data_IF_972455083785
#
_entry.id   IF_972455083785
#
_cell.length_a   1.000
_cell.length_b   1.000
_cell.length_c   1.000
_cell.angle_alpha   90.00
_cell.angle_beta   90.00
_cell.angle_gamma   90.00
#
_symmetry.space_group_name_H-M   'P 1'
#
loop_
_entity.id
_entity.type
_entity.pdbx_description
1 polymer ?
#
# COMPACT_ATOMS: atom_id res chain seq x y z
N UNK A 1 8.27 -7.76 9.72
CA UNK A 1 7.83 -7.53 8.59
C UNK A 1 8.99 -6.75 8.28
N UNK A 2 8.24 -6.32 6.60
CA UNK A 2 9.08 -5.81 5.24
C UNK A 2 8.25 -4.53 5.25
N UNK A 3 8.66 -3.06 5.35
CA UNK A 3 7.53 -2.28 5.11
C UNK A 3 8.22 -1.44 3.74
N UNK A 4 7.44 -0.84 2.87
CA UNK A 4 7.36 -0.15 1.81
C UNK A 4 6.23 1.37 2.27
N UNK A 5 6.93 2.23 1.45
CA UNK A 5 6.08 3.63 1.69
C UNK A 5 6.76 4.60 0.74
N UNK A 6 6.07 5.57 -0.43
CA UNK A 6 6.65 6.63 -0.78
C UNK A 6 5.35 7.55 -0.50
N UNK A 7 5.90 9.01 -1.04
CA UNK A 7 5.42 9.94 -0.67
C UNK A 7 3.89 10.03 -1.86
N UNK A 8 2.51 9.94 -1.59
CA UNK A 8 1.38 9.29 -2.51
C UNK A 8 0.34 10.08 -1.22
N UNK A 9 -0.39 11.38 -2.62
CA UNK A 9 -1.30 11.92 -2.11
C UNK A 9 -2.66 11.39 -2.01
N UNK A 10 -3.40 10.62 -2.29
CA UNK A 10 -4.58 10.29 -2.80
C UNK A 10 -4.53 8.38 -3.14
N UNK A 11 -4.10 7.77 -3.08
CA UNK A 11 -4.00 6.23 -3.35
C UNK A 11 -3.93 5.61 -2.31
N UNK A 12 -2.92 5.49 -1.31
CA UNK A 12 -2.88 4.64 -0.71
C UNK A 12 -3.31 4.82 0.83
N UNK A 13 -3.98 3.66 1.70
CA UNK A 13 -4.20 3.82 3.30
C UNK A 13 -3.21 4.20 4.09
N UNK A 14 -2.80 4.65 5.11
CA UNK A 14 -1.42 5.11 5.56
C UNK A 14 -1.29 3.38 6.35
N UNK A 15 -1.94 2.48 6.36
CA UNK A 15 -1.04 1.07 6.54
C UNK A 15 -2.21 -0.19 6.49
N UNK A 16 -1.61 -1.09 6.06
CA UNK A 16 -1.94 -2.21 4.78
C UNK A 16 -1.00 -3.17 4.46
N UNK A 17 -1.40 -4.52 5.29
CA UNK A 17 -0.77 -5.85 5.01
C UNK A 17 -0.82 -6.25 3.76
N UNK A 18 0.07 -7.23 2.94
CA UNK A 18 -0.22 -7.70 1.79
C UNK A 18 -0.92 -8.80 1.98
N UNK A 19 -1.74 -9.44 1.29
CA UNK A 19 -2.18 -10.96 1.06
C UNK A 19 -1.08 -11.79 1.49
N UNK A 20 -0.15 -12.08 0.55
CA UNK A 20 1.05 -12.86 0.43
C UNK A 20 2.38 -12.45 -0.03
N UNK A 21 3.12 -13.14 0.65
CA UNK A 21 4.29 -12.27 -0.19
C UNK A 21 4.75 -11.80 -1.18
N UNK A 22 4.20 -12.94 -2.60
CA UNK A 22 3.81 -12.43 -3.96
C UNK A 22 3.29 -11.14 -4.17
N UNK A 23 2.42 -11.44 -3.82
CA UNK A 23 1.40 -9.70 -3.97
C UNK A 23 2.16 -8.80 -3.44
N UNK A 24 2.47 -8.73 -2.06
CA UNK A 24 3.79 -7.54 -1.89
C UNK A 24 4.85 -7.54 -1.90
N UNK A 25 5.62 -7.87 -2.58
CA UNK A 25 6.85 -7.93 -3.82
C UNK A 25 6.47 -7.12 -4.89
N UNK A 26 4.81 -7.75 -5.90
CA UNK A 26 4.48 -6.93 -6.60
C UNK A 26 4.07 -5.35 -6.80
N UNK A 27 3.17 -5.68 -6.09
CA UNK A 27 1.65 -4.67 -5.57
C UNK A 27 2.25 -3.36 -4.38
N UNK A 28 3.07 -3.92 -3.49
CA UNK A 28 3.54 -3.09 -2.48
C UNK A 28 5.03 -2.55 -3.07
N UNK A 29 6.16 -3.42 -3.15
CA UNK A 29 7.26 -3.14 -3.41
C UNK A 29 7.66 -2.37 -4.69
N UNK A 30 7.45 -3.55 -6.10
CA UNK A 30 7.90 -3.32 -7.14
C UNK A 30 6.87 -2.35 -8.07
N UNK A 31 5.78 -1.83 -7.32
CA UNK A 31 4.70 -1.05 -7.81
C UNK A 31 4.78 0.29 -7.30
N UNK A 32 5.74 0.80 -6.49
CA UNK A 32 6.32 1.64 -5.55
C UNK A 32 6.39 3.13 -6.51
N UNK A 33 5.49 4.37 -6.21
CA UNK A 33 5.67 5.55 -6.76
C UNK A 33 6.11 6.07 -5.52
N UNK A 34 6.47 7.54 -5.62
CA UNK A 34 6.75 8.62 -4.87
C UNK A 34 6.61 9.90 -5.87
N UNK A 35 5.41 10.63 -5.39
CA UNK A 35 5.93 12.01 -6.01
C UNK A 35 6.99 12.90 -5.42
N UNK A 36 7.56 13.84 -6.51
CA UNK A 36 8.70 14.42 -6.35
C UNK A 36 8.36 15.74 -5.45
N UNK A 37 9.70 16.45 -4.93
CA UNK A 37 9.30 17.11 -3.90
C UNK A 37 10.06 18.27 -3.92
N UNK A 38 9.83 19.50 -3.40
CA UNK A 38 10.29 21.08 -3.43
C UNK A 38 11.79 21.24 -4.02
N UNK A 39 12.80 19.95 -3.17
CA UNK A 39 13.74 19.69 -3.74
C UNK A 39 14.28 19.00 -4.73
N UNK A 40 13.76 18.08 -5.13
CA UNK A 40 13.68 17.10 -6.42
C UNK A 40 14.26 18.60 -7.69
N UNK A 41 14.99 18.64 -8.76
CA UNK A 41 14.94 19.79 -9.80
C UNK A 41 14.08 19.21 -10.69
N UNK A 42 12.49 19.43 -10.76
CA UNK A 42 11.63 19.20 -11.33
C UNK A 42 10.02 19.92 -11.00
N UNK A 43 9.06 19.65 -11.57
CA UNK A 43 7.77 20.16 -10.93
C UNK A 43 7.28 19.31 -9.92
N UNK A 44 7.08 20.00 -9.09
CA UNK A 44 6.86 18.92 -7.64
C UNK A 44 5.54 18.64 -7.74
N UNK A 45 4.88 17.26 -7.07
CA UNK A 45 3.75 16.78 -6.97
C UNK A 45 3.45 15.68 -8.05
N UNK A 46 4.93 15.18 -8.93
CA UNK A 46 4.45 14.36 -10.06
C UNK A 46 5.05 12.91 -9.35
N UNK A 47 4.51 12.17 -9.56
CA UNK A 47 4.87 10.67 -9.40
C UNK A 47 5.75 10.24 -10.31
N UNK A 48 6.43 9.46 -9.38
CA UNK A 48 7.98 9.06 -10.09
C UNK A 48 7.90 7.30 -9.48
N UNK A 49 7.93 6.39 -10.43
CA UNK A 49 8.17 5.27 -10.55
C UNK A 49 9.54 5.04 -9.68
N UNK A 50 9.46 4.38 -8.80
CA UNK A 50 10.72 3.83 -8.08
C UNK A 50 10.66 2.74 -7.14
N UNK A 51 11.05 1.46 -7.78
CA UNK A 51 10.49 0.28 -7.54
C UNK A 51 11.89 -0.34 -5.99
N UNK A 52 11.04 -1.06 -4.80
CA UNK A 52 11.08 -0.95 -3.46
C UNK A 52 12.21 0.14 -2.99
N UNK A 53 12.16 1.78 -3.59
CA UNK A 53 12.86 2.72 -3.27
C UNK A 53 14.58 2.71 -3.69
N UNK A 54 14.73 1.75 -4.61
CA UNK A 54 16.06 0.91 -4.66
C UNK A 54 16.36 1.36 -5.91
N UNK A 55 15.66 1.90 -7.03
CA UNK A 55 15.66 2.03 -8.57
C UNK A 55 16.80 2.30 -8.82
N UNK A 56 17.23 3.76 -8.57
CA UNK A 56 19.02 3.98 -9.07
C UNK A 56 20.12 3.45 -8.28
N UNK A 57 19.62 2.48 -7.52
CA UNK A 57 21.23 1.64 -7.16
C UNK A 57 20.98 -0.27 -7.91
N UNK A 58 20.56 -0.13 -8.53
CA UNK A 58 20.01 -1.65 -9.01
C UNK A 58 21.43 -1.45 -10.20
N UNK A 59 22.02 -2.85 -9.98
CA UNK A 59 22.89 -3.16 -11.00
C UNK A 59 22.78 -4.34 -11.99
N UNK A 60 21.36 -4.79 -12.16
CA UNK A 60 20.98 -5.78 -12.70
C UNK A 60 19.82 -5.73 -13.03
N UNK A 61 19.04 -6.25 -14.30
CA UNK A 61 18.01 -6.20 -14.71
C UNK A 61 16.62 -6.31 -14.06
N UNK A 62 15.86 -5.21 -14.18
CA UNK A 62 14.45 -5.08 -13.29
C UNK A 62 13.54 -6.55 -13.01
N UNK A 63 13.34 -7.30 -14.30
CA UNK A 63 12.81 -8.03 -14.50
C UNK A 63 13.28 -9.28 -13.23
N UNK A 64 14.80 -9.45 -13.22
CA UNK A 64 15.35 -10.14 -12.63
C UNK A 64 15.46 -9.83 -11.24
N UNK A 65 15.59 -8.62 -10.85
CA UNK A 65 15.57 -7.64 -9.39
C UNK A 65 14.12 -8.19 -8.83
N UNK A 66 13.12 -8.28 -9.75
CA UNK A 66 12.00 -8.65 -9.20
C UNK A 66 11.48 -10.48 -8.61
N UNK A 67 12.14 -11.21 -9.66
CA UNK A 67 12.38 -12.60 -9.58
C UNK A 67 13.17 -12.96 -8.46
N UNK A 68 14.46 -12.29 -8.43
CA UNK A 68 14.79 -12.75 -7.00
C UNK A 68 14.50 -12.48 -5.72
N UNK A 69 13.94 -11.75 -5.29
CA UNK A 69 12.77 -11.43 -4.37
C UNK A 69 12.00 -12.32 -4.11
N UNK A 70 11.09 -12.67 -5.35
CA UNK A 70 10.03 -13.31 -5.26
C UNK A 70 10.33 -14.89 -4.39
N UNK A 71 11.80 -15.46 -5.27
CA UNK A 71 12.54 -16.67 -5.03
C UNK A 71 12.95 -16.57 -3.93
N UNK A 72 13.38 -15.66 -3.07
CA UNK A 72 13.68 -15.71 -1.66
C UNK A 72 12.65 -16.40 -0.92
N UNK A 73 11.40 -16.31 -0.84
CA UNK A 73 10.74 -16.68 0.24
C UNK A 73 9.96 -17.87 -0.20
N UNK A 74 10.24 -18.62 -1.34
CA UNK A 74 10.06 -20.20 -1.96
C UNK A 74 10.37 -21.41 -1.30
N UNK A 75 10.75 -21.26 -0.34
CA UNK A 75 11.68 -22.37 0.61
C UNK A 75 11.52 -21.48 1.92
N UNK A 76 10.99 -20.70 2.77
CA UNK A 76 10.56 -20.57 3.95
C UNK A 76 9.44 -20.48 4.44
N UNK A 77 9.07 -21.32 5.49
CA UNK A 77 7.77 -22.07 5.53
C UNK A 77 6.48 -20.67 6.05
N UNK A 78 7.35 -19.59 6.58
CA UNK A 78 6.45 -18.29 7.19
C UNK A 78 7.71 -17.04 6.69
N UNK A 79 7.30 -16.62 5.39
CA UNK A 79 7.77 -15.40 4.93
C UNK A 79 7.42 -14.44 5.36
N UNK A 80 8.39 -13.14 5.82
CA UNK A 80 8.15 -12.11 6.75
C UNK A 80 6.98 -11.17 5.91
N UNK A 81 6.03 -10.95 6.79
CA UNK A 81 4.69 -10.07 6.34
C UNK A 81 5.47 -8.91 5.66
N UNK A 82 4.26 -8.48 4.69
CA UNK A 82 4.85 -6.83 3.65
C UNK A 82 3.23 -6.26 4.02
N UNK A 83 4.26 -5.14 4.03
CA UNK A 83 3.19 -3.77 4.74
C UNK A 83 3.62 -2.50 3.56
N UNK A 84 2.51 -2.50 3.25
CA UNK A 84 2.75 -0.56 2.38
C UNK A 84 2.40 -0.03 3.70
N UNK A 85 2.80 1.48 3.89
CA UNK A 85 2.78 2.98 4.21
C UNK A 85 2.25 4.02 3.53
N UNK A 86 1.58 5.19 3.52
CA UNK A 86 1.49 6.21 3.54
C UNK A 86 1.40 7.43 4.51
N UNK A 87 2.31 8.33 4.64
CA UNK A 87 2.10 9.12 5.66
C UNK A 87 1.99 10.28 5.21
N UNK A 88 1.45 10.36 3.34
CA UNK A 88 1.67 11.81 2.40
C UNK A 88 -0.13 12.07 2.60
N UNK A 89 -1.07 10.63 2.68
CA UNK A 89 -2.32 10.92 2.20
C UNK A 89 -3.27 12.07 2.57
N UNK A 90 -4.02 13.39 1.63
CA UNK A 90 -4.66 14.26 1.75
C UNK A 90 -5.80 14.01 1.51
N UNK A 91 -6.56 15.13 2.02
CA UNK A 91 -8.15 15.21 1.82
C UNK A 91 -8.07 15.98 0.18
N UNK A 92 -9.55 15.93 0.11
CA UNK A 92 -9.84 17.24 -1.44
C UNK A 92 -9.53 18.61 -1.40
N UNK A 93 -9.01 18.98 0.01
CA UNK A 93 -8.51 20.23 0.30
C UNK A 93 -7.35 20.38 0.58
N UNK A 94 -6.18 19.39 0.16
CA UNK A 94 -5.05 19.38 0.73
C UNK A 94 -4.54 18.99 1.89
N UNK A 95 -5.07 18.88 2.34
CA UNK A 95 -4.26 18.99 4.03
C UNK A 95 -4.15 17.84 4.28
N UNK A 96 -3.34 17.04 5.26
CA UNK A 96 -2.88 15.90 5.35
C UNK A 96 -3.83 15.30 6.22
N UNK A 97 -3.67 13.95 6.03
CA UNK A 97 -4.74 12.95 7.13
C UNK A 97 -4.01 13.06 8.13
N UNK A 98 -3.04 12.97 7.54
CA UNK A 98 -1.97 12.17 8.93
C UNK A 98 -0.72 13.01 9.60
N UNK A 99 -1.33 12.85 10.58
CA UNK A 99 0.01 13.87 12.26
C UNK A 99 1.59 13.38 11.63
N UNK A 100 2.03 14.09 11.87
CA UNK A 100 3.88 13.55 11.72
C UNK A 100 4.21 12.25 12.95
N UNK A 101 3.28 12.14 14.48
CA UNK A 101 3.75 11.23 15.50
C UNK A 101 2.84 10.14 14.66
N UNK A 102 2.12 10.11 13.88
CA UNK A 102 0.81 8.99 13.58
C UNK A 102 1.48 7.72 13.50
N UNK A 103 2.76 7.91 12.68
CA UNK A 103 3.56 6.72 11.72
C UNK A 103 4.00 5.55 12.92
N UNK A 104 3.81 6.12 14.32
CA UNK A 104 4.14 5.41 14.96
C UNK A 104 3.20 4.12 15.54
N UNK A 105 1.44 4.73 15.37
CA UNK A 105 0.89 3.71 15.77
C UNK A 105 0.20 2.98 14.42
N UNK A 106 0.73 3.15 13.27
CA UNK A 106 0.82 2.86 11.93
C UNK A 106 1.97 1.29 11.84
N UNK A 107 2.75 1.81 13.10
CA UNK A 107 4.26 0.57 13.29
C UNK A 107 3.89 -0.47 14.20
N UNK A 108 3.27 0.31 15.24
CA UNK A 108 2.61 -0.70 16.41
C UNK A 108 1.56 -1.54 15.98
N UNK A 109 0.97 -0.93 14.82
CA UNK A 109 -0.51 -1.82 14.52
C UNK A 109 0.53 -3.15 13.70
N UNK A 110 1.43 -2.95 12.81
CA UNK A 110 1.93 -4.08 12.04
C UNK A 110 2.79 -4.66 12.95
N UNK A 111 3.51 -4.19 13.95
CA UNK A 111 3.98 -4.86 15.13
C UNK A 111 2.93 -6.33 15.20
N UNK A 112 1.82 -5.88 15.85
CA UNK A 112 0.43 -6.45 16.26
C UNK A 112 0.37 -7.82 15.78
N UNK A 113 -0.16 -7.01 14.15
CA UNK A 113 0.18 -8.10 13.30
C UNK A 113 0.90 -9.03 13.04
N UNK A 114 2.21 -8.77 13.24
CA UNK A 114 3.13 -9.98 12.95
C UNK A 114 3.28 -11.12 13.73
N UNK A 115 2.89 -10.42 14.86
CA UNK A 115 2.51 -11.42 16.64
C UNK A 115 0.77 -12.54 16.61
N UNK A 116 0.19 -11.70 15.87
CA UNK A 116 -1.42 -12.41 15.30
C UNK A 116 -2.11 -12.11 16.49
N UNK A 117 -1.60 -10.36 17.34
CA UNK A 117 -2.71 -9.98 18.55
C UNK A 117 -3.59 -9.46 18.09
N UNK A 118 -3.48 -8.82 16.76
CA UNK A 118 -4.99 -8.50 16.46
C UNK A 118 -5.47 -9.04 15.08
N UNK A 119 -6.85 -9.07 14.58
CA UNK A 119 -7.45 -9.34 14.09
C UNK A 119 -7.23 -8.01 12.80
N UNK A 120 -7.13 -8.08 11.23
CA UNK A 120 -7.51 -7.05 10.15
C UNK A 120 -8.57 -7.29 9.49
N UNK A 121 -9.51 -6.15 9.06
CA UNK A 121 -10.34 -5.83 7.85
C UNK A 121 -9.61 -6.62 6.25
N UNK A 122 -10.14 -7.04 5.49
CA UNK A 122 -10.09 -7.55 4.36
C UNK A 122 -10.65 -7.03 3.35
N UNK A 123 -9.76 -6.36 2.23
CA UNK A 123 -10.12 -5.07 1.13
C UNK A 123 -9.58 -5.72 0.04
N UNK A 124 -9.70 -5.05 -0.77
CA UNK A 124 -9.88 -5.40 -2.40
C UNK A 124 -8.12 -5.12 -2.47
N UNK A 125 -7.49 -4.76 -1.84
CA UNK A 125 -6.10 -4.23 -1.65
C UNK A 125 -5.28 -4.92 -0.68
N UNK A 126 -5.75 -5.30 0.24
CA UNK A 126 -4.77 -5.76 1.05
C UNK A 126 -5.11 -6.37 2.37
N UNK A 127 -5.13 -6.04 3.69
CA UNK A 127 -5.68 -6.09 5.22
C UNK A 127 -5.37 -4.83 5.87
N UNK A 128 -6.84 -4.33 6.59
CA UNK A 128 -6.05 -3.16 6.96
C UNK A 128 -6.72 -2.93 8.28
N UNK A 129 -6.07 -1.86 9.27
CA UNK A 129 -6.90 -2.10 11.13
C UNK A 129 -8.18 -2.38 11.06
N UNK A 130 -8.85 -2.59 12.02
CA UNK A 130 -9.91 -2.25 12.33
C UNK A 130 -9.87 -0.73 13.00
N UNK A 131 -11.19 -0.10 13.38
CA UNK A 131 -11.60 1.05 13.92
C UNK A 131 -10.63 1.20 15.69
N UNK A 132 -11.48 0.34 16.43
CA UNK A 132 -11.40 -0.11 17.22
C UNK A 132 -9.54 -0.42 18.05
N UNK A 133 -9.03 -1.35 16.96
CA UNK A 133 -7.66 -1.52 17.48
C UNK A 133 -6.67 -0.30 17.36
N UNK A 134 -7.16 0.84 16.41
CA UNK A 134 -6.45 1.91 15.94
C UNK A 134 -6.83 3.04 16.92
N UNK A 135 -7.83 3.14 18.24
CA UNK A 135 -8.47 3.82 18.81
C UNK A 135 -8.14 3.54 19.81
N UNK A 136 -7.60 2.69 20.84
CA UNK A 136 -6.65 1.80 21.82
C UNK A 136 -5.11 2.62 21.23
N UNK A 137 -4.76 2.20 20.22
CA UNK A 137 -3.54 2.41 19.83
C UNK A 137 -2.90 4.24 19.93
N UNK A 138 -3.82 5.00 19.46
CA UNK A 138 -3.83 6.50 19.39
C UNK A 138 -3.84 6.80 20.58
N UNK A 139 -4.55 6.62 21.43
CA UNK A 139 -5.04 6.47 22.91
C UNK A 139 -3.79 6.05 23.91
N UNK A 140 -3.17 4.92 23.68
CA UNK A 140 -2.27 4.43 25.10
C UNK A 140 -0.64 4.89 24.21
N UNK A 141 -0.67 5.47 22.91
CA UNK A 141 0.75 6.17 22.59
C UNK A 141 0.79 7.32 22.18
N UNK A 142 -0.21 8.10 21.98
CA UNK A 142 -0.59 9.68 21.50
C UNK A 142 -1.08 10.33 22.28
N UNK A 143 -1.78 9.50 23.68
CA UNK A 143 -2.73 10.45 23.95
C UNK A 143 -4.23 11.37 23.43
N UNK A 144 -4.29 10.68 22.40
CA UNK A 144 -5.14 11.31 21.22
C UNK A 144 -6.57 10.12 21.22
N UNK A 145 -7.86 11.22 20.90
CA UNK A 145 -8.63 10.46 20.12
C UNK A 145 -8.89 10.13 19.42
N UNK A 146 -9.12 9.10 18.53
CA UNK A 146 -9.28 8.47 17.20
C UNK A 146 -10.37 8.18 16.89
N UNK A 147 -11.15 9.20 15.96
CA UNK A 147 -12.48 9.47 15.22
C UNK A 147 -12.67 8.17 14.00
N UNK A 148 -14.10 7.76 14.55
CA UNK A 148 -14.65 7.11 13.50
C UNK A 148 -14.40 7.95 11.66
N UNK A 149 -14.75 8.95 12.01
CA UNK A 149 -14.56 9.81 10.55
C UNK A 149 -13.13 9.97 10.36
N UNK A 150 -11.82 9.90 11.08
CA UNK A 150 -11.19 9.70 10.60
C UNK A 150 -10.31 8.56 9.95
N UNK A 151 -10.92 7.84 10.27
CA UNK A 151 -10.47 6.18 9.96
C UNK A 151 -11.36 6.25 8.91
N UNK A 152 -12.79 6.47 8.58
CA UNK A 152 -13.06 6.05 6.87
C UNK A 152 -12.53 7.23 6.20
N UNK A 153 -11.62 8.65 6.54
CA UNK A 153 -10.79 9.38 5.39
C UNK A 153 -9.96 8.74 5.24
N UNK A 154 -8.88 8.04 6.47
CA UNK A 154 -7.75 7.72 6.08
C UNK A 154 -7.89 6.40 5.10
N UNK A 155 -8.73 5.22 5.46
CA UNK A 155 -9.10 4.02 5.54
C UNK A 155 -10.25 3.74 3.91
N UNK A 156 -10.43 4.50 3.52
CA UNK A 156 -11.23 4.56 1.94
C UNK A 156 -10.68 4.15 1.20
N UNK A 157 -10.93 2.86 0.41
CA UNK A 157 -10.65 2.07 -0.66
C UNK A 157 -11.29 2.94 -1.84
N UNK A 158 -9.70 3.61 -2.35
CA UNK A 158 -10.02 4.48 -3.29
C UNK A 158 -9.62 4.16 -4.59
N UNK A 159 -10.91 3.19 -5.20
CA UNK A 159 -11.17 2.57 -6.91
C UNK A 159 -10.43 2.77 -7.89
N UNK A 160 -10.56 4.22 -8.54
CA UNK A 160 -10.44 4.65 -9.49
C UNK A 160 -8.78 5.01 -9.45
N UNK A 161 -7.86 5.38 -8.25
CA UNK A 161 -6.69 5.78 -8.28
C UNK A 161 -6.13 4.51 -7.92
N UNK A 162 -6.28 3.43 -7.49
CA UNK A 162 -5.33 2.26 -7.32
C UNK A 162 -5.66 1.84 -8.70
N UNK A 163 -7.07 1.69 -9.02
CA UNK A 163 -6.88 1.07 -11.27
C UNK A 163 -5.69 1.58 -11.58
N UNK A 164 -6.22 3.48 -11.66
CA UNK A 164 -5.20 4.00 -12.46
C UNK A 164 -3.22 3.99 -11.92
N UNK A 165 -2.93 3.88 -10.94
CA UNK A 165 -1.90 3.21 -10.38
C UNK A 165 -1.29 2.29 -10.66
N UNK A 166 -2.37 1.01 -11.08
CA UNK A 166 -2.26 -0.28 -11.15
C UNK A 166 -2.05 -0.54 -13.28
N UNK A 167 -2.73 0.76 -13.73
CA UNK A 167 -2.62 1.01 -15.23
C UNK A 167 -1.07 1.52 -15.49
N UNK A 168 -0.68 2.52 -14.67
CA UNK A 168 0.76 3.13 -14.76
C UNK A 168 1.68 2.02 -14.75
N UNK A 169 1.60 1.65 -13.86
CA UNK A 169 3.12 0.93 -13.26
C UNK A 169 2.79 -0.33 -14.31
N UNK A 170 1.87 -1.13 -14.76
CA UNK A 170 2.13 -2.01 -15.54
C UNK A 170 2.43 -1.41 -17.05
N UNK A 171 2.23 -0.45 -17.54
CA UNK A 171 2.59 0.32 -18.96
C UNK A 171 4.32 0.54 -18.91
N UNK A 172 4.47 1.09 -17.50
CA UNK A 172 5.65 0.38 -17.13
C UNK A 172 6.52 -0.51 -17.78
N UNK A 173 6.33 -1.23 -17.15
CA UNK A 173 6.85 -3.05 -16.83
C UNK A 173 6.68 -3.58 -18.53
N UNK A 174 5.60 -3.18 -19.28
CA UNK A 174 5.34 -3.78 -20.28
C UNK A 174 6.41 -3.17 -21.44
N UNK A 175 6.06 -2.01 -21.49
CA UNK A 175 6.87 -1.03 -21.99
C UNK A 175 8.30 -0.67 -22.16
N UNK A 176 8.79 -0.44 -20.90
CA UNK A 176 10.21 -0.31 -20.48
C UNK A 176 11.13 -1.15 -19.64
N UNK A 177 10.76 -2.44 -19.36
CA UNK A 177 11.10 -3.43 -18.58
C UNK A 177 11.46 -5.14 -19.96
N UNK A 178 12.06 -4.90 -20.60
CA UNK A 178 11.97 -6.52 -21.58
C UNK A 178 11.95 -7.51 -20.65
N UNK A 179 12.49 -7.71 -19.57
CA UNK A 179 12.67 -9.09 -18.47
C UNK A 179 11.49 -9.28 -17.79
N UNK A 180 10.35 -8.93 -17.85
CA UNK A 180 9.45 -8.93 -16.74
C UNK A 180 8.78 -10.15 -16.59
N UNK A 181 8.84 -10.48 -15.35
CA UNK A 181 8.11 -12.02 -14.82
C UNK A 181 6.46 -12.04 -15.54
N UNK A 182 6.55 -12.84 -16.45
CA UNK A 182 5.25 -13.08 -16.72
C UNK A 182 3.91 -12.75 -15.35
N UNK A 183 4.43 -13.48 -14.00
CA UNK A 183 3.92 -13.13 -12.43
C UNK A 183 3.90 -11.92 -12.36
N UNK A 184 3.98 -10.97 -12.40
CA UNK A 184 4.09 -9.49 -12.63
C UNK A 184 2.75 -9.08 -13.01
N UNK A 185 2.71 -9.51 -14.28
CA UNK A 185 1.28 -9.26 -15.42
C UNK A 185 0.01 -9.78 -14.46
N UNK A 186 -0.25 -11.09 -14.32
CA UNK A 186 -1.02 -11.71 -13.60
C UNK A 186 -1.20 -11.16 -12.24
N UNK A 187 -0.50 -10.98 -11.71
CA UNK A 187 -0.88 -10.57 -10.03
C UNK A 187 -1.63 -8.69 -10.38
N UNK A 188 -1.48 -8.00 -11.15
CA UNK A 188 -1.73 -7.04 -11.96
C UNK A 188 -3.34 -7.41 -12.51
N UNK A 189 -3.56 -8.22 -12.86
CA UNK A 189 -4.48 -8.53 -13.69
C UNK A 189 -5.80 -9.05 -12.39
N UNK A 190 -5.17 -10.05 -11.89
CA UNK A 190 -6.16 -10.32 -10.42
C UNK A 190 -6.20 -9.48 -8.97
N UNK A 191 -5.57 -8.15 -8.91
CA UNK A 191 -5.69 -6.87 -8.41
C UNK A 191 -6.68 -6.22 -9.10
N UNK A 192 -6.69 -6.13 -10.02
CA UNK A 192 -7.43 -5.07 -11.31
C UNK A 192 -8.75 -5.58 -10.86
N UNK A 193 -9.17 -7.36 -11.20
CA UNK A 193 -10.22 -7.96 -10.71
C UNK A 193 -10.90 -7.85 -9.86
N UNK A 194 -10.22 -7.87 -8.85
CA UNK A 194 -10.88 -7.84 -7.08
C UNK A 194 -11.09 -6.50 -6.89
N UNK A 195 -10.49 -4.86 -7.51
CA UNK A 195 -10.86 -3.93 -7.91
C UNK A 195 -12.10 -3.34 -8.55
N UNK A 196 -12.36 -3.88 -9.56
CA UNK A 196 -13.28 -3.93 -10.14
C UNK A 196 -14.56 -4.31 -9.60
N UNK A 197 -14.57 -5.80 -8.96
CA UNK A 197 -15.55 -6.30 -8.02
C UNK A 197 -15.84 -5.98 -7.36
N UNK A 198 -15.42 -5.20 -6.75
CA UNK A 198 -15.16 -4.70 -5.23
C UNK A 198 -16.16 -3.24 -6.20
N UNK A 199 -15.60 -2.23 -6.50
CA UNK A 199 -16.21 -0.72 -7.09
C UNK A 199 -17.67 -1.49 -7.61
N UNK A 200 -18.34 -2.52 -8.39
CA UNK A 200 -18.88 -3.13 -8.73
C UNK A 200 -20.24 -2.70 -8.30
N UNK A 201 -20.00 -3.19 -6.51
CA UNK A 201 -20.49 -3.83 -5.62
C UNK A 201 -20.48 -2.55 -4.33
N UNK A 202 -19.96 -1.82 -4.07
CA UNK A 202 -19.54 -0.69 -3.01
C UNK A 202 -19.53 0.93 -3.57
N UNK A 203 -19.27 0.64 -4.94
CA UNK A 203 -18.84 2.23 -6.03
C UNK A 203 -17.32 2.34 -5.57
N UNK A 204 -17.01 3.87 -6.14
CA UNK A 204 -15.76 4.36 -6.75
C UNK A 204 -14.94 4.26 -4.82
N UNK A 205 -15.28 4.90 -3.94
CA UNK A 205 -14.87 5.69 -2.79
C UNK A 205 -15.36 4.48 -1.58
N UNK A 206 -15.12 3.02 -1.08
CA UNK A 206 -15.75 2.21 -0.16
C UNK A 206 -15.08 2.39 1.29
N UNK A 207 -15.90 3.13 2.13
CA UNK A 207 -15.83 2.53 3.77
C UNK A 207 -15.05 1.72 4.18
N UNK A 208 -14.16 1.40 5.23
CA UNK A 208 -13.87 0.60 5.63
C UNK A 208 -14.83 0.08 6.24
N UNK A 209 -15.89 0.33 7.04
CA UNK A 209 -16.82 -0.15 7.62
C UNK A 209 -17.86 -0.74 6.47
N UNK A 210 -17.91 -0.80 5.24
CA UNK A 210 -19.00 -1.50 4.28
C UNK A 210 -17.99 -2.80 4.02
N UNK A 211 -16.84 -3.03 4.64
CA UNK A 211 -15.89 -4.18 4.18
C UNK A 211 -16.03 -5.04 5.41
N UNK A 212 -16.51 -4.55 6.60
CA UNK A 212 -16.75 -5.80 7.26
C UNK A 212 -17.96 -6.48 7.69
N UNK A 213 -17.60 -7.71 6.60
CA UNK A 213 -18.83 -8.88 6.97
C UNK A 213 -19.28 -8.97 8.30
N UNK A 214 -20.68 -8.62 8.34
CA UNK A 214 -21.67 -8.82 10.12
C UNK A 214 -21.19 -9.69 10.85
#
# INVERSE_FOLDING_TARGET
GIIYGGRDSDTWVPVEQAFDWTEGIIIKAASLESETTSATLGKEGVRVFNLMSNLDFLSIPLGRYIQNNLDFAKDIDSPPSIFSVNYFLKDKGGKYLNGIADKKVWILWAELRVNGDVDAIKTPTGLIPKCEDLAKLFKNYLDTEYSRADYVQQFTIRIPENLAKLDRVEKIYSQKVSDTPQIVFDTFAEARKRLKAAGDRHGDYISPFDLTAP
#
